data_IF_361860194964
#
_entry.id   IF_361860194964
#
_cell.length_a   1.000
_cell.length_b   1.000
_cell.length_c   1.000
_cell.angle_alpha   90.00
_cell.angle_beta   90.00
_cell.angle_gamma   90.00
#
_symmetry.space_group_name_H-M   'P 1'
#
loop_
_entity.id
_entity.type
_entity.pdbx_description
1 polymer ?
#
# COMPACT_ATOMS: atom_id res chain seq x y z
N UNK A 1 4.97 -25.05 -6.95
CA UNK A 1 4.69 -23.81 -7.72
C UNK A 1 5.48 -23.31 -7.15
N UNK A 2 5.97 -21.96 -7.88
CA UNK A 2 5.91 -20.59 -7.41
C UNK A 2 4.89 -19.98 -7.01
N UNK A 3 3.98 -19.45 -5.85
CA UNK A 3 2.58 -19.32 -5.33
C UNK A 3 2.33 -18.02 -5.92
N UNK A 4 1.31 -18.04 -6.93
CA UNK A 4 0.53 -16.78 -7.48
C UNK A 4 0.48 -15.76 -6.69
N UNK A 5 0.55 -14.56 -6.64
CA UNK A 5 0.32 -13.98 -5.71
C UNK A 5 -1.31 -13.47 -4.97
N UNK A 6 -1.48 -13.93 -3.61
CA UNK A 6 -2.90 -14.06 -2.99
C UNK A 6 -2.86 -12.95 -2.07
N UNK A 7 -3.98 -12.43 -1.94
CA UNK A 7 -4.74 -11.77 -0.42
C UNK A 7 -4.88 -12.64 -0.28
N UNK A 8 -3.97 -12.87 1.21
CA UNK A 8 -4.18 -13.65 2.50
C UNK A 8 -5.71 -12.52 3.17
N UNK A 9 -6.01 -11.58 2.98
CA UNK A 9 -6.90 -10.88 3.74
C UNK A 9 -7.71 -9.64 3.13
N UNK A 10 -8.86 -9.42 3.59
CA UNK A 10 -9.42 -8.28 2.83
C UNK A 10 -8.23 -6.93 3.60
N UNK A 11 -8.05 -5.74 2.43
CA UNK A 11 -7.73 -4.97 1.97
C UNK A 11 -8.39 -4.18 2.89
N UNK A 12 -7.61 -3.31 3.70
CA UNK A 12 -7.80 -2.44 4.93
C UNK A 12 -7.50 -1.13 4.46
N UNK A 13 -8.88 0.29 4.47
CA UNK A 13 -8.42 1.45 4.27
C UNK A 13 -9.01 2.14 5.35
N UNK A 14 -8.34 3.16 5.49
CA UNK A 14 -8.36 3.96 6.90
C UNK A 14 -8.31 5.56 6.49
N UNK A 15 -8.83 6.41 7.55
CA UNK A 15 -8.32 7.65 7.17
C UNK A 15 -7.73 7.52 8.66
N UNK A 16 -6.11 8.63 8.94
CA UNK A 16 -5.71 8.55 10.30
C UNK A 16 -6.63 9.81 10.56
N UNK A 17 -5.80 10.24 12.12
CA UNK A 17 -6.52 11.17 12.95
C UNK A 17 -6.04 12.30 12.09
N UNK A 18 -4.88 12.39 11.59
CA UNK A 18 -4.59 13.80 10.52
C UNK A 18 -4.60 13.82 9.16
N UNK A 19 -6.09 12.98 8.98
CA UNK A 19 -6.86 12.95 7.82
C UNK A 19 -5.81 12.76 6.36
N UNK A 20 -4.78 11.63 6.71
CA UNK A 20 -3.97 10.91 5.43
C UNK A 20 -4.81 9.44 5.33
N UNK A 21 -4.50 9.11 4.09
CA UNK A 21 -5.44 7.70 3.90
C UNK A 21 -4.56 6.52 4.00
N UNK A 22 -4.61 5.89 4.85
CA UNK A 22 -4.16 4.72 5.12
C UNK A 22 -4.84 3.61 4.33
N UNK A 23 -3.83 3.01 3.22
CA UNK A 23 -4.79 1.50 2.82
C UNK A 23 -3.40 0.54 2.64
N UNK A 24 -3.77 -1.12 3.97
CA UNK A 24 -3.19 -1.93 4.07
C UNK A 24 -3.49 -2.92 3.39
N UNK A 25 -2.78 -4.05 2.78
CA UNK A 25 -2.97 -5.21 2.16
C UNK A 25 -1.97 -6.08 2.20
N UNK A 26 -2.17 -7.75 2.72
CA UNK A 26 -1.04 -8.62 3.13
C UNK A 26 -1.52 -9.69 1.78
N UNK A 27 -0.98 -10.14 1.61
CA UNK A 27 -0.30 -11.10 0.58
C UNK A 27 0.76 -12.29 0.43
N UNK A 28 0.30 -13.11 -0.04
CA UNK A 28 1.52 -14.10 0.33
C UNK A 28 1.97 -14.49 -1.22
N UNK A 29 3.45 -14.60 -1.34
CA UNK A 29 3.71 -14.37 -2.73
C UNK A 29 5.39 -14.94 -3.02
N UNK A 30 5.88 -16.04 -3.77
CA UNK A 30 6.87 -16.23 -4.15
C UNK A 30 6.93 -16.83 -5.56
N UNK A 31 8.18 -16.03 -6.66
CA UNK A 31 9.31 -15.11 -5.82
C UNK A 31 8.74 -13.88 -5.36
N UNK A 32 9.56 -12.93 -4.17
CA UNK A 32 8.79 -11.25 -4.30
C UNK A 32 8.21 -10.63 -4.93
N UNK A 33 7.05 -9.98 -4.55
CA UNK A 33 5.99 -9.23 -5.28
C UNK A 33 6.60 -7.78 -5.92
N UNK A 34 6.32 -7.41 -6.93
CA UNK A 34 6.19 -6.11 -7.23
C UNK A 34 4.39 -5.72 -7.09
N UNK A 35 4.62 -4.37 -6.18
CA UNK A 35 3.70 -3.41 -5.88
C UNK A 35 3.11 -2.42 -7.05
N UNK A 36 1.96 -2.15 -7.34
CA UNK A 36 1.61 -1.00 -8.04
C UNK A 36 0.00 -0.86 -7.83
N UNK A 37 0.43 0.14 -7.13
CA UNK A 37 -1.33 1.29 -6.67
C UNK A 37 -1.84 2.27 -7.67
N UNK A 38 -3.13 2.17 -7.62
CA UNK A 38 -4.08 2.63 -8.78
C UNK A 38 -5.35 3.10 -7.89
N UNK A 39 -5.18 4.41 -8.77
CA UNK A 39 -6.71 5.19 -8.45
C UNK A 39 -7.51 5.26 -9.69
N UNK A 40 -8.42 4.74 -9.52
CA UNK A 40 -9.55 5.20 -10.88
C UNK A 40 -8.61 4.36 -12.03
N UNK A 41 -8.40 3.44 -12.31
CA UNK A 41 -7.17 2.94 -13.51
C UNK A 41 -5.64 3.85 -13.72
N UNK A 42 -5.70 4.68 -12.86
CA UNK A 42 -4.19 5.89 -12.88
C UNK A 42 -3.40 5.19 -11.90
N UNK A 43 -2.16 5.18 -12.40
CA UNK A 43 -1.07 4.52 -11.33
C UNK A 43 -0.88 5.47 -10.66
N UNK A 44 -0.44 5.06 -9.22
CA UNK A 44 -0.07 6.12 -8.20
C UNK A 44 1.58 6.33 -8.20
N UNK A 45 2.34 7.18 -8.63
CA UNK A 45 3.60 7.18 -8.41
C UNK A 45 4.07 7.68 -6.88
N UNK A 46 4.93 7.24 -6.31
CA UNK A 46 5.83 7.19 -5.35
C UNK A 46 6.30 9.38 -5.39
N UNK A 47 5.75 9.68 -4.34
CA UNK A 47 5.92 11.37 -4.24
C UNK A 47 5.81 11.99 -2.63
N UNK A 48 6.00 13.16 -2.84
CA UNK A 48 6.15 13.91 -1.53
C UNK A 48 4.97 13.70 -0.22
N UNK A 49 3.52 13.19 -1.29
CA UNK A 49 2.80 13.25 -0.61
C UNK A 49 2.29 11.42 -0.03
N UNK A 50 3.02 10.62 -1.29
CA UNK A 50 2.60 9.36 -1.68
C UNK A 50 3.45 8.80 -1.06
N UNK A 51 3.76 7.91 -0.05
CA UNK A 51 4.44 6.85 0.51
C UNK A 51 3.82 5.17 0.41
N UNK A 52 4.68 4.51 -0.46
CA UNK A 52 4.55 3.07 -0.77
C UNK A 52 5.90 2.34 -0.09
N UNK A 53 5.34 1.48 0.49
CA UNK A 53 6.11 0.22 0.88
C UNK A 53 5.89 -1.27 1.14
N UNK A 54 6.39 -2.39 0.45
CA UNK A 54 6.55 -3.61 0.77
C UNK A 54 7.48 -3.89 1.60
N UNK A 55 6.67 -4.71 3.16
CA UNK A 55 7.44 -5.10 4.02
C UNK A 55 7.87 -6.69 4.15
N UNK A 56 8.30 -7.49 3.63
CA UNK A 56 8.34 -8.86 4.30
C UNK A 56 8.41 -9.29 5.69
N UNK A 57 7.32 -9.90 6.11
CA UNK A 57 6.72 -10.27 7.06
C UNK A 57 7.31 -11.82 7.68
N UNK A 58 7.05 -12.96 6.80
CA UNK A 58 7.31 -14.18 6.87
C UNK A 58 7.59 -14.57 5.82
N UNK A 59 8.87 -15.57 5.31
CA UNK A 59 9.26 -16.65 4.25
C UNK A 59 8.50 -15.70 3.35
N UNK A 60 7.17 -16.33 2.82
CA UNK A 60 6.41 -15.74 1.62
C UNK A 60 5.28 -14.73 1.74
N UNK A 61 4.61 -14.34 3.05
CA UNK A 61 3.81 -13.50 3.79
C UNK A 61 4.38 -11.99 3.67
N UNK A 62 3.73 -11.08 2.98
CA UNK A 62 3.74 -9.65 2.81
C UNK A 62 3.03 -8.50 3.12
N UNK A 63 3.46 -7.43 3.76
CA UNK A 63 2.71 -6.70 4.02
C UNK A 63 3.09 -4.92 3.14
N UNK A 64 1.98 -4.83 2.25
CA UNK A 64 1.74 -3.76 0.95
C UNK A 64 0.72 -2.45 2.08
N UNK A 65 1.79 -1.14 2.50
CA UNK A 65 0.99 -0.15 2.87
C UNK A 65 0.84 1.11 1.63
N UNK A 66 0.07 1.82 1.43
CA UNK A 66 0.15 2.86 0.87
C UNK A 66 -0.26 4.42 1.87
N UNK A 67 0.44 5.47 2.08
CA UNK A 67 -0.26 6.34 2.51
C UNK A 67 -0.17 7.69 1.84
N UNK A 68 -1.44 8.01 1.65
CA UNK A 68 -1.48 9.41 1.04
C UNK A 68 -2.20 10.72 1.86
N UNK A 69 -0.40 11.56 2.36
CA UNK A 69 -0.72 12.50 3.05
C UNK A 69 -1.86 13.62 2.81
N UNK A 70 -2.86 13.82 3.69
CA UNK A 70 -2.86 15.24 3.18
C UNK A 70 -2.17 16.17 3.23
N UNK A 71 -2.14 17.37 2.30
CA UNK A 71 -1.08 18.50 2.51
C UNK A 71 -1.96 19.34 3.41
N UNK A 72 -1.55 19.63 4.34
CA UNK A 72 -2.01 21.20 5.10
C UNK A 72 -1.47 21.74 4.61
N UNK A 73 -1.78 22.26 3.39
CA UNK A 73 -1.57 23.88 2.69
C UNK A 73 -2.52 24.84 2.55
N UNK A 74 -2.90 25.18 3.84
CA UNK A 74 -3.83 26.44 4.45
C UNK A 74 -3.66 26.70 5.63
N UNK A 75 -2.68 27.76 5.96
CA UNK A 75 -3.05 28.52 7.04
C UNK A 75 -1.73 29.38 6.24
N UNK A 76 -2.54 29.98 5.09
CA UNK A 76 -2.16 31.74 5.23
C UNK A 76 -3.98 32.54 4.73
#
# INVERSE_FOLDING_TARGET
MPGAPRFTQKPSIQQTPQGDLLMECYLEADPPPDIVWHHAGTPIPAGPRVDQSLTNLQSNLYKAVLIIKVLFFIYW
#
